data_IF_279320967306
#
_entry.id   IF_279320967306
#
_cell.length_a   1.000
_cell.length_b   1.000
_cell.length_c   1.000
_cell.angle_alpha   90.00
_cell.angle_beta   90.00
_cell.angle_gamma   90.00
#
_symmetry.space_group_name_H-M   'P 1'
#
loop_
_entity.id
_entity.type
_entity.pdbx_description
1 polymer ?
#
# COMPACT_ATOMS: atom_id res chain seq x y z
N UNK A 1 31.74 -44.71 -38.53
CA UNK A 1 32.10 -44.22 -37.19
C UNK A 1 31.14 -43.41 -36.45
N UNK A 2 30.52 -44.10 -35.12
CA UNK A 2 29.70 -43.72 -34.43
C UNK A 2 30.37 -42.58 -34.00
N UNK A 3 29.81 -41.25 -32.94
CA UNK A 3 30.19 -40.84 -31.80
C UNK A 3 28.70 -40.11 -30.97
N UNK A 4 28.30 -40.68 -30.41
CA UNK A 4 27.06 -39.85 -29.07
C UNK A 4 27.90 -38.56 -28.48
N UNK A 5 27.25 -37.79 -28.14
CA UNK A 5 26.16 -37.82 -26.99
C UNK A 5 25.81 -36.03 -26.75
N UNK A 6 24.72 -35.86 -26.56
CA UNK A 6 23.95 -34.96 -25.81
C UNK A 6 24.64 -33.05 -25.44
N UNK A 7 23.73 -32.30 -24.84
CA UNK A 7 23.51 -31.30 -24.71
C UNK A 7 24.60 -30.64 -23.32
N UNK A 8 25.33 -29.67 -23.26
CA UNK A 8 25.52 -28.75 -21.80
C UNK A 8 24.46 -27.29 -22.04
N UNK A 9 23.32 -27.38 -20.75
CA UNK A 9 24.00 -27.04 -19.28
C UNK A 9 23.73 -25.58 -18.87
N UNK A 10 22.42 -25.59 -18.37
CA UNK A 10 22.17 -24.26 -17.73
C UNK A 10 23.58 -23.43 -16.88
N UNK A 11 23.59 -22.01 -17.20
CA UNK A 11 24.02 -21.57 -16.37
C UNK A 11 23.43 -20.83 -14.96
N UNK A 12 23.28 -21.94 -13.75
CA UNK A 12 23.23 -21.22 -12.48
C UNK A 12 24.63 -20.82 -11.41
N UNK A 13 23.88 -19.72 -11.06
CA UNK A 13 24.66 -18.75 -10.22
C UNK A 13 25.53 -19.71 -9.30
N UNK A 14 26.66 -19.05 -9.07
CA UNK A 14 27.46 -20.36 -8.07
C UNK A 14 27.78 -19.65 -6.33
N UNK A 15 27.07 -19.63 -5.57
CA UNK A 15 27.27 -19.49 -4.57
C UNK A 15 26.94 -20.79 -3.48
N UNK A 16 28.37 -21.30 -2.57
CA UNK A 16 28.59 -22.18 -1.40
C UNK A 16 27.08 -22.17 -0.39
N UNK A 17 26.55 -23.25 -0.26
CA UNK A 17 27.49 -23.84 0.88
C UNK A 17 27.27 -24.03 2.58
N UNK A 18 26.11 -24.08 2.90
CA UNK A 18 26.57 -24.86 4.13
C UNK A 18 26.54 -23.94 5.51
N UNK A 19 25.21 -24.10 6.39
CA UNK A 19 25.56 -24.16 7.70
C UNK A 19 24.32 -24.30 8.11
N UNK A 20 23.96 -25.94 8.88
CA UNK A 20 22.85 -26.24 9.56
C UNK A 20 23.13 -25.42 10.67
N UNK A 21 21.70 -25.17 11.29
CA UNK A 21 21.19 -24.46 12.43
C UNK A 21 20.24 -25.79 12.79
N UNK A 22 20.52 -26.84 12.81
CA UNK A 22 19.77 -27.45 14.02
C UNK A 22 20.06 -27.14 15.46
N UNK A 23 18.86 -26.52 16.30
CA UNK A 23 18.79 -26.30 17.52
C UNK A 23 17.73 -27.39 18.04
N UNK A 24 17.93 -28.63 18.50
CA UNK A 24 17.56 -29.52 19.43
C UNK A 24 17.23 -28.75 20.45
N UNK A 25 15.91 -28.69 20.84
CA UNK A 25 15.72 -28.49 21.87
C UNK A 25 14.27 -29.53 22.53
N UNK A 26 14.69 -30.59 23.02
CA UNK A 26 13.88 -31.61 23.72
C UNK A 26 13.42 -30.76 25.45
N UNK A 27 11.65 -30.48 25.17
CA UNK A 27 10.97 -30.42 26.26
C UNK A 27 10.87 -31.49 27.11
N UNK A 28 10.79 -31.94 28.09
CA UNK A 28 10.72 -32.93 28.79
C UNK A 28 9.17 -32.87 29.12
N UNK A 29 8.01 -33.88 28.63
CA UNK A 29 6.46 -33.61 29.04
C UNK A 29 6.99 -34.06 30.50
N UNK A 30 6.83 -33.33 31.65
CA UNK A 30 6.43 -33.48 32.90
C UNK A 30 4.96 -32.66 32.90
N UNK A 31 3.78 -33.96 33.85
CA UNK A 31 2.45 -33.40 33.84
C UNK A 31 2.24 -32.22 34.45
N UNK A 32 1.95 -31.35 34.32
CA UNK A 32 1.01 -30.12 35.35
C UNK A 32 -0.45 -30.95 35.53
N UNK A 33 -0.71 -31.30 36.74
CA UNK A 33 -2.21 -31.52 37.19
C UNK A 33 -2.48 -30.41 37.41
N UNK A 34 -3.79 -30.10 36.20
CA UNK A 34 -4.67 -28.90 36.13
C UNK A 34 -5.09 -29.16 37.58
N UNK A 35 -5.71 -28.00 38.78
CA UNK A 35 -6.40 -28.35 39.64
C UNK A 35 -8.00 -27.96 39.50
N UNK A 36 -8.88 -28.81 39.60
CA UNK A 36 -10.44 -28.57 39.07
C UNK A 36 -11.08 -27.73 39.94
N UNK A 37 -10.56 -26.60 40.32
CA UNK A 37 -11.77 -25.78 40.89
C UNK A 37 -11.43 -24.46 40.18
N UNK A 38 -12.42 -24.72 39.23
CA UNK A 38 -13.07 -23.02 38.52
C UNK A 38 -13.45 -22.38 39.05
N UNK A 39 -12.86 -21.38 39.80
CA UNK A 39 -13.95 -20.27 40.11
C UNK A 39 -14.92 -19.81 39.49
N UNK A 40 -15.99 -19.73 39.41
CA UNK A 40 -16.76 -19.28 38.65
C UNK A 40 -16.65 -17.51 38.35
N UNK A 41 -15.87 -17.24 37.23
CA UNK A 41 -15.90 -15.99 36.56
C UNK A 41 -16.59 -15.75 36.57
N UNK A 42 -17.82 -14.38 36.88
CA UNK A 42 -18.40 -14.21 36.99
C UNK A 42 -19.15 -13.10 35.58
N UNK A 43 -19.36 -13.30 34.58
CA UNK A 43 -19.36 -12.67 33.21
C UNK A 43 -20.15 -11.39 33.29
N UNK A 44 -19.39 -10.57 34.17
CA UNK A 44 -19.73 -9.38 34.73
C UNK A 44 -18.85 -7.98 34.28
N UNK A 45 -18.66 -7.32 33.40
CA UNK A 45 -17.85 -6.35 33.21
C UNK A 45 -16.13 -6.92 32.21
N UNK A 46 -17.06 -7.11 30.57
CA UNK A 46 -16.34 -6.49 29.30
C UNK A 46 -16.08 -5.13 29.68
N UNK A 47 -14.73 -4.72 30.52
CA UNK A 47 -14.53 -3.00 30.46
C UNK A 47 -14.59 -2.95 28.96
N UNK A 48 -15.34 -2.32 28.02
CA UNK A 48 -15.82 -1.70 26.97
C UNK A 48 -14.30 -0.45 26.87
N UNK A 49 -13.12 -0.93 26.89
CA UNK A 49 -12.08 0.24 27.19
C UNK A 49 -12.52 0.96 25.39
N UNK A 50 -12.92 2.56 26.12
CA UNK A 50 -13.29 3.76 25.33
C UNK A 50 -12.10 3.97 24.17
N UNK A 51 -11.87 3.41 23.05
CA UNK A 51 -11.34 4.09 21.96
C UNK A 51 -11.64 5.86 22.09
N UNK A 52 -10.94 6.46 22.69
CA UNK A 52 -11.02 7.89 22.99
C UNK A 52 -10.07 8.30 21.69
N UNK A 53 -10.09 8.40 20.59
CA UNK A 53 -9.55 8.90 19.64
C UNK A 53 -8.80 10.33 19.72
N UNK A 54 -7.78 10.59 19.88
CA UNK A 54 -6.89 11.58 20.11
C UNK A 54 -6.73 12.16 18.62
N UNK A 55 -7.33 12.50 17.57
CA UNK A 55 -7.48 13.15 17.03
C UNK A 55 -8.08 14.71 17.55
N UNK A 56 -7.59 15.99 17.05
CA UNK A 56 -8.57 16.89 17.70
C UNK A 56 -9.48 16.99 16.04
N UNK A 57 -10.91 16.78 16.86
CA UNK A 57 -12.24 16.24 16.10
C UNK A 57 -12.45 17.98 16.38
N UNK A 58 -12.44 18.51 15.00
CA UNK A 58 -12.76 19.84 15.05
C UNK A 58 -14.43 20.69 15.58
N UNK A 59 -14.88 21.11 15.42
CA UNK A 59 -15.90 21.50 16.73
C UNK A 59 -17.19 21.78 15.84
N UNK A 60 -16.96 21.32 14.72
CA UNK A 60 -18.37 21.00 13.39
C UNK A 60 -18.04 19.29 13.65
N UNK A 61 -17.44 18.39 13.78
CA UNK A 61 -17.37 16.79 13.59
C UNK A 61 -18.07 16.59 15.13
N UNK A 62 -17.50 17.15 16.02
CA UNK A 62 -18.80 17.18 17.07
C UNK A 62 -19.79 17.20 17.44
N UNK A 63 -20.36 18.00 16.45
CA UNK A 63 -21.87 17.65 16.22
C UNK A 63 -22.65 17.23 15.20
N UNK A 64 -22.04 15.62 14.70
CA UNK A 64 -22.31 15.58 13.47
C UNK A 64 -22.05 13.86 14.22
N UNK A 65 -23.40 13.10 14.06
CA UNK A 65 -23.61 11.53 14.55
C UNK A 65 -22.68 10.68 13.68
N UNK A 66 -22.90 9.43 13.90
CA UNK A 66 -21.31 8.33 12.85
C UNK A 66 -21.78 8.22 11.50
N UNK A 67 -22.99 8.05 11.72
CA UNK A 67 -23.83 8.37 10.35
C UNK A 67 -23.77 9.02 9.20
N UNK A 68 -23.46 10.48 10.12
CA UNK A 68 -23.40 12.06 8.96
C UNK A 68 -22.25 12.10 8.90
N UNK A 69 -21.26 11.44 9.73
CA UNK A 69 -19.42 11.71 9.23
C UNK A 69 -18.95 10.27 8.20
N UNK A 70 -19.72 9.29 7.91
CA UNK A 70 -19.72 8.59 6.97
C UNK A 70 -20.37 9.00 5.83
N UNK A 71 -21.67 9.73 5.52
CA UNK A 71 -21.96 10.07 4.58
C UNK A 71 -21.38 11.22 4.17
N UNK A 72 -20.44 12.22 4.97
CA UNK A 72 -19.85 13.27 4.68
C UNK A 72 -18.53 12.89 4.81
N UNK A 73 -18.10 11.93 4.52
CA UNK A 73 -16.44 11.76 4.34
C UNK A 73 -15.89 12.58 5.26
N UNK A 74 -16.02 12.34 6.89
CA UNK A 74 -15.03 13.06 7.30
C UNK A 74 -14.57 12.49 8.84
N UNK A 75 -13.55 13.55 9.48
CA UNK A 75 -13.44 12.83 10.50
C UNK A 75 -12.47 11.35 10.61
N UNK A 76 -13.50 10.07 10.93
CA UNK A 76 -12.87 8.76 10.51
C UNK A 76 -12.65 8.32 9.23
N UNK A 77 -13.81 8.57 8.53
CA UNK A 77 -14.12 8.44 6.94
C UNK A 77 -13.71 9.11 6.48
N UNK A 78 -12.73 9.88 6.71
CA UNK A 78 -11.83 10.59 5.64
C UNK A 78 -10.91 9.77 4.70
N UNK A 79 -11.50 10.22 3.61
CA UNK A 79 -10.19 10.01 2.30
C UNK A 79 -9.11 10.49 1.35
N UNK A 80 -8.24 10.43 1.95
CA UNK A 80 -6.82 11.59 1.54
C UNK A 80 -6.57 10.68 -0.58
N UNK A 81 -6.40 11.58 -1.42
CA UNK A 81 -5.78 10.93 -2.49
C UNK A 81 -4.23 12.34 -2.98
N UNK A 82 -3.30 12.09 -3.33
CA UNK A 82 -2.17 12.78 -3.80
C UNK A 82 -2.34 13.14 -5.31
N UNK A 83 -1.51 14.65 -5.69
CA UNK A 83 -1.58 14.58 -7.09
C UNK A 83 0.04 14.62 -7.40
N UNK A 84 -0.27 13.89 -8.82
CA UNK A 84 1.02 13.85 -9.61
C UNK A 84 1.08 14.66 -10.58
N UNK A 85 2.22 15.69 -11.00
CA UNK A 85 2.41 16.24 -11.77
C UNK A 85 4.08 15.94 -12.39
N UNK A 86 3.68 16.17 -13.86
CA UNK A 86 5.42 16.09 -14.27
C UNK A 86 5.36 16.34 -15.68
N UNK A 87 6.24 16.25 -16.74
CA UNK A 87 6.78 16.68 -17.97
C UNK A 87 7.46 14.96 -18.50
N UNK A 88 6.66 15.34 -19.84
CA UNK A 88 7.41 14.34 -20.61
C UNK A 88 8.98 14.92 -21.27
N UNK A 89 9.77 14.25 -21.39
CA UNK A 89 10.56 14.98 -22.56
C UNK A 89 11.00 15.34 -23.95
N UNK A 90 9.82 14.59 -24.35
CA UNK A 90 9.24 15.10 -25.90
C UNK A 90 7.65 14.87 -25.73
N UNK A 91 7.00 16.04 -26.62
CA UNK A 91 5.85 15.74 -27.27
C UNK A 91 5.73 13.92 -27.70
N UNK A 92 5.04 13.59 -27.03
CA UNK A 92 4.55 12.13 -27.69
C UNK A 92 3.38 12.21 -27.85
N UNK A 93 2.88 12.50 -29.20
CA UNK A 93 1.47 12.20 -29.56
C UNK A 93 0.49 11.30 -28.95
N UNK A 94 1.06 9.81 -28.95
CA UNK A 94 0.73 9.23 -27.86
C UNK A 94 1.05 8.57 -26.40
N UNK A 95 0.56 9.41 -25.72
CA UNK A 95 0.79 9.15 -24.46
C UNK A 95 0.08 7.37 -23.57
N UNK A 96 -0.78 6.89 -24.64
CA UNK A 96 -1.57 5.85 -24.04
C UNK A 96 -0.82 5.05 -23.92
N UNK A 97 0.36 4.64 -24.42
CA UNK A 97 0.88 3.45 -23.95
C UNK A 97 1.57 3.97 -23.03
N UNK A 98 1.76 5.09 -22.19
CA UNK A 98 2.83 5.19 -21.35
C UNK A 98 1.37 4.77 -19.99
N UNK A 99 0.49 6.14 -20.42
CA UNK A 99 -0.46 5.92 -19.39
C UNK A 99 -1.42 4.03 -19.41
N UNK A 100 -1.34 3.31 -20.17
CA UNK A 100 -2.00 1.84 -19.84
C UNK A 100 -0.85 1.19 -19.27
N UNK A 101 0.41 1.42 -19.39
CA UNK A 101 1.44 0.59 -18.39
C UNK A 101 1.57 1.16 -17.43
N UNK A 102 1.05 2.58 -17.18
CA UNK A 102 1.32 3.02 -15.72
C UNK A 102 -0.45 2.48 -15.08
N UNK A 103 -1.65 2.31 -16.08
CA UNK A 103 -2.72 2.01 -14.81
C UNK A 103 -2.23 0.73 -14.65
N UNK A 104 -1.85 -0.37 -15.57
CA UNK A 104 -1.50 -1.62 -15.07
C UNK A 104 -0.62 -1.93 -14.07
N UNK A 105 0.43 -1.38 -13.81
CA UNK A 105 1.30 -1.14 -12.74
C UNK A 105 0.64 -0.82 -11.44
N UNK A 106 -0.03 0.41 -11.46
CA UNK A 106 -0.71 1.07 -10.50
C UNK A 106 -2.11 0.07 -10.12
N UNK A 107 -2.70 0.08 -10.62
CA UNK A 107 -3.61 -1.06 -9.93
C UNK A 107 -2.85 -2.49 -9.73
N UNK A 108 -2.01 -3.08 -9.89
CA UNK A 108 -0.83 -3.97 -9.16
C UNK A 108 -0.78 -3.83 -7.47
N UNK A 109 -0.57 -2.49 -7.54
CA UNK A 109 -0.31 -1.66 -5.61
C UNK A 109 -1.55 -1.69 -5.39
N UNK A 110 -3.08 -1.83 -5.76
CA UNK A 110 -3.79 -1.56 -4.99
C UNK A 110 -4.47 -0.18 -5.62
N UNK A 111 -4.19 0.58 -6.45
CA UNK A 111 -3.92 2.16 -6.47
C UNK A 111 -4.59 2.27 -7.53
N UNK A 112 -5.22 3.84 -7.61
CA UNK A 112 -6.07 3.59 -8.97
C UNK A 112 -5.30 5.55 -9.29
N UNK A 113 -5.42 5.38 -10.48
CA UNK A 113 -4.97 6.59 -11.21
C UNK A 113 -6.34 7.29 -11.85
N UNK A 114 -6.46 8.83 -11.97
CA UNK A 114 -7.25 9.23 -12.72
C UNK A 114 -6.68 10.62 -12.83
N UNK A 115 -6.60 10.88 -14.59
CA UNK A 115 -5.52 11.54 -14.98
C UNK A 115 -5.38 11.61 -16.44
N UNK A 116 -4.57 12.20 -17.10
CA UNK A 116 -4.21 12.08 -18.26
C UNK A 116 -2.47 12.64 -18.54
N UNK A 117 -1.95 11.34 -19.03
CA UNK A 117 -0.57 11.78 -19.84
C UNK A 117 -0.30 11.96 -21.17
N UNK A 118 0.20 12.44 -22.05
CA UNK A 118 0.38 13.14 -23.36
C UNK A 118 0.75 14.49 -23.44
N UNK A 119 0.92 15.09 -24.80
CA UNK A 119 1.12 16.73 -24.97
C UNK A 119 2.33 17.64 -24.07
N UNK A 120 3.03 16.30 -23.98
CA UNK A 120 4.13 17.09 -23.16
C UNK A 120 3.92 16.84 -21.47
N UNK A 121 2.64 16.54 -20.91
CA UNK A 121 2.65 16.73 -19.44
C UNK A 121 1.90 15.18 -18.76
N UNK A 122 2.32 15.26 -17.56
CA UNK A 122 1.72 14.35 -16.64
C UNK A 122 0.66 14.89 -15.45
N UNK A 123 -0.40 14.71 -15.61
CA UNK A 123 -1.23 15.23 -14.43
C UNK A 123 -2.30 14.51 -14.38
N UNK A 124 -2.80 14.05 -13.20
CA UNK A 124 -3.57 13.53 -12.30
C UNK A 124 -3.41 13.19 -10.61
N UNK A 125 -4.48 12.30 -10.41
CA UNK A 125 -4.89 11.90 -8.64
C UNK A 125 -4.57 10.71 -8.96
N UNK A 126 -4.15 10.12 -7.27
CA UNK A 126 -3.94 8.88 -6.76
C UNK A 126 -4.68 8.55 -5.90
N UNK A 127 -6.03 7.41 -5.65
CA UNK A 127 -6.56 7.19 -4.93
C UNK A 127 -6.02 6.10 -4.65
N UNK A 128 -6.73 5.43 -3.58
CA UNK A 128 -7.62 3.70 -3.10
C UNK A 128 -9.03 3.67 -2.93
N UNK A 129 -9.19 2.72 -3.35
CA UNK A 129 -10.64 2.01 -3.42
C UNK A 129 -10.69 2.12 -1.60
N UNK A 130 -9.86 2.32 -0.70
CA UNK A 130 -10.86 2.16 0.54
C UNK A 130 -9.70 3.27 1.33
N UNK A 131 -9.85 4.24 1.99
CA UNK A 131 -9.11 4.70 2.87
C UNK A 131 -7.95 5.68 2.22
N UNK A 132 -6.64 6.10 2.92
CA UNK A 132 -6.33 7.21 2.19
C UNK A 132 -5.07 6.50 1.52
N UNK A 133 -3.99 6.48 0.53
CA UNK A 133 -2.38 5.64 0.22
C UNK A 133 -1.75 6.33 1.07
N UNK A 134 -0.96 5.37 1.85
CA UNK A 134 0.51 5.47 2.33
C UNK A 134 1.76 6.53 1.58
N UNK A 135 2.41 6.58 2.47
CA UNK A 135 3.94 7.40 2.12
C UNK A 135 4.92 6.67 1.35
N UNK A 136 4.66 5.45 1.40
CA UNK A 136 5.51 4.65 0.47
C UNK A 136 4.66 4.18 -0.75
N UNK A 137 3.62 4.23 -0.64
CA UNK A 137 3.02 4.20 -2.03
C UNK A 137 3.14 6.00 -3.22
N UNK A 138 2.93 6.68 -2.48
CA UNK A 138 3.67 8.11 -2.72
C UNK A 138 4.79 8.06 -3.83
N UNK A 139 5.59 7.86 -2.65
CA UNK A 139 7.68 7.33 -3.29
C UNK A 139 7.51 6.24 -4.36
N UNK A 140 6.59 5.13 -3.88
CA UNK A 140 6.67 4.24 -4.92
C UNK A 140 6.54 4.71 -6.67
N UNK A 141 4.95 5.87 -6.68
CA UNK A 141 4.86 6.10 -7.93
C UNK A 141 5.58 7.14 -8.36
N UNK A 142 6.34 8.12 -7.69
CA UNK A 142 7.47 8.85 -8.29
C UNK A 142 8.74 8.19 -8.72
N UNK A 143 9.00 7.14 -8.12
CA UNK A 143 10.07 6.16 -8.84
C UNK A 143 10.32 5.43 -9.72
N UNK A 144 8.78 5.00 -9.69
CA UNK A 144 8.29 4.31 -11.10
C UNK A 144 7.97 5.21 -12.37
N UNK A 145 8.10 6.81 -12.66
CA UNK A 145 7.77 7.53 -13.18
C UNK A 145 9.01 7.91 -13.45
N UNK A 146 10.25 7.89 -12.63
CA UNK A 146 11.69 7.85 -12.76
C UNK A 146 12.22 7.40 -13.53
N UNK A 147 11.98 6.22 -13.63
CA UNK A 147 12.71 4.90 -14.02
C UNK A 147 12.39 5.29 -15.24
N UNK A 148 12.18 5.68 -16.02
CA UNK A 148 11.46 5.60 -17.41
C UNK A 148 11.89 6.91 -18.24
N UNK A 149 13.22 6.56 -19.40
CA UNK A 149 13.52 7.74 -20.20
C UNK A 149 12.96 8.77 -20.79
N UNK A 150 11.67 8.38 -20.91
CA UNK A 150 10.38 9.26 -21.75
C UNK A 150 9.87 10.37 -20.77
N UNK A 151 10.48 10.44 -19.08
CA UNK A 151 9.88 11.36 -18.37
C UNK A 151 10.98 12.57 -17.99
N UNK A 152 11.08 13.53 -17.59
CA UNK A 152 11.93 14.45 -17.67
C UNK A 152 11.92 14.83 -16.00
N UNK A 153 10.56 15.36 -15.94
CA UNK A 153 10.46 15.81 -14.18
C UNK A 153 8.87 15.09 -13.88
N UNK A 154 9.21 14.53 -12.43
CA UNK A 154 7.87 14.06 -12.17
C UNK A 154 7.72 14.72 -10.43
N UNK A 155 6.31 14.83 -10.06
CA UNK A 155 6.73 15.67 -8.40
C UNK A 155 5.11 14.76 -8.12
N UNK A 156 4.96 14.37 -6.63
CA UNK A 156 3.91 13.85 -6.58
C UNK A 156 3.46 14.97 -4.96
N UNK A 157 2.55 15.80 -5.11
CA UNK A 157 1.73 16.59 -4.18
C UNK A 157 1.48 16.14 -2.75
N UNK A 158 1.29 17.19 -1.95
CA UNK A 158 0.55 16.71 -0.55
C UNK A 158 -0.08 15.86 -0.49
N UNK A 159 -0.93 15.25 0.36
CA UNK A 159 -1.98 14.57 0.50
C UNK A 159 -2.93 15.73 0.99
N UNK A 160 -3.69 15.40 -0.23
CA UNK A 160 -5.48 16.38 0.01
C UNK A 160 -6.88 15.55 0.39
N UNK A 161 -7.71 15.82 0.85
CA UNK A 161 -8.84 15.38 1.10
C UNK A 161 -9.25 15.45 -0.29
N UNK A 162 -9.95 13.74 -0.67
CA UNK A 162 -10.50 13.64 -1.95
C UNK A 162 -12.10 14.36 -1.94
N UNK A 163 -12.93 15.02 -1.16
CA UNK A 163 -13.90 15.29 -1.28
C UNK A 163 -14.41 16.79 -1.15
N UNK A 164 -13.25 17.17 -0.40
CA UNK A 164 -13.04 18.76 -0.30
C UNK A 164 -12.01 19.69 0.08
N UNK A 165 -11.07 18.78 -0.47
CA UNK A 165 -9.49 19.46 -1.14
C UNK A 165 -9.41 20.32 -2.42
N UNK A 166 -10.86 20.77 -2.90
CA UNK A 166 -10.37 21.80 -3.88
C UNK A 166 -11.66 22.48 -3.99
N UNK A 167 -11.03 23.64 -3.40
CA UNK A 167 -11.66 25.05 -3.19
C UNK A 167 -11.29 26.35 -4.35
#
# INVERSE_FOLDING_TARGET
>A
MPGIVSPARAAACPIASGRECHADIAVVHRGVQIPSHLPVFNAREVSVRKYRSIAPVNGRLRRLNRRQRKKLHVGEFQDCLFEVRGSLVSDIDDGDALLDAFIAWIESCDLYFAGYVGRGRIDGMVLTSVGSPTEAQRQSVVRWFKERPEVAEVEAGEFRDAFYGYE
#
